data_IF_908623548790
#
_entry.id   IF_908623548790
#
_cell.length_a   1.000
_cell.length_b   1.000
_cell.length_c   1.000
_cell.angle_alpha   90.00
_cell.angle_beta   90.00
_cell.angle_gamma   90.00
#
_symmetry.space_group_name_H-M   'P 1'
#
loop_
_entity.id
_entity.type
_entity.pdbx_description
1 polymer ?
#
# COMPACT_ATOMS: atom_id res chain seq x y z
N UNK A 1 33.65 -2.02 0.22
CA UNK A 1 32.14 -1.07 0.58
C UNK A 1 30.78 -2.57 0.05
N UNK A 2 30.32 -2.87 0.67
CA UNK A 2 28.87 -3.60 0.73
C UNK A 2 27.40 -2.65 0.17
N UNK A 3 27.78 -3.42 -1.02
CA UNK A 3 26.13 -2.91 -1.51
C UNK A 3 25.08 -2.80 -1.05
N UNK A 4 24.50 -1.75 0.26
CA UNK A 4 23.49 -1.82 0.99
C UNK A 4 22.40 -1.82 -0.39
N UNK A 5 21.89 -3.27 -0.63
CA UNK A 5 20.73 -3.13 -1.05
C UNK A 5 19.24 -2.11 -0.87
N UNK A 6 19.39 -1.00 -1.43
CA UNK A 6 18.09 -0.75 -1.18
C UNK A 6 17.00 -0.81 -1.82
N UNK A 7 15.91 -1.15 -0.64
CA UNK A 7 14.70 -1.42 -0.98
C UNK A 7 13.87 -0.62 -1.81
N UNK A 8 13.02 -1.11 -2.57
CA UNK A 8 12.29 0.31 -3.24
C UNK A 8 11.00 -0.38 -3.32
N UNK A 9 9.66 0.92 -2.93
CA UNK A 9 8.68 1.09 -2.59
C UNK A 9 7.84 0.57 -4.45
N UNK A 10 7.15 -0.91 -3.55
CA UNK A 10 6.15 -1.29 -4.37
C UNK A 10 5.17 -0.01 -5.71
N UNK A 11 4.81 0.85 -4.68
CA UNK A 11 4.13 1.92 -5.70
C UNK A 11 4.52 3.11 -6.28
N UNK A 12 5.43 3.66 -5.21
CA UNK A 12 6.04 4.59 -5.89
C UNK A 12 7.57 4.28 -6.38
N UNK A 13 8.30 3.88 -6.41
CA UNK A 13 9.74 3.50 -6.76
C UNK A 13 10.60 4.14 -5.72
N UNK A 14 10.34 4.26 -4.73
CA UNK A 14 11.08 5.32 -3.55
C UNK A 14 11.89 4.53 -2.79
N UNK A 15 13.31 4.52 -2.72
CA UNK A 15 14.05 4.08 -1.36
C UNK A 15 12.94 3.92 -0.20
N UNK A 16 12.84 2.68 0.52
CA UNK A 16 11.92 2.97 1.46
C UNK A 16 13.19 1.36 3.14
N UNK A 17 12.23 1.61 4.01
CA UNK A 17 12.64 0.21 4.56
C UNK A 17 11.57 -0.97 4.50
N UNK A 18 11.97 -2.10 4.23
CA UNK A 18 10.87 -3.14 4.17
C UNK A 18 11.35 -3.98 5.18
N UNK A 19 10.21 -4.61 5.95
CA UNK A 19 10.30 -5.77 6.67
C UNK A 19 9.20 -6.44 6.56
N UNK A 20 9.73 -8.47 6.59
CA UNK A 20 8.95 -9.07 6.81
C UNK A 20 8.11 -9.18 8.53
N UNK A 21 6.87 -9.05 8.56
CA UNK A 21 6.30 -9.23 9.91
C UNK A 21 6.53 -10.78 10.55
N UNK A 22 6.75 -10.96 11.87
CA UNK A 22 6.85 -12.44 11.93
C UNK A 22 5.75 -12.95 12.42
N UNK A 23 5.98 -14.18 11.60
CA UNK A 23 4.56 -14.87 11.60
C UNK A 23 3.54 -14.90 10.46
N UNK A 24 4.30 -13.89 9.38
CA UNK A 24 3.26 -14.05 8.04
C UNK A 24 4.55 -13.68 7.24
N UNK A 25 5.22 -14.61 6.75
CA UNK A 25 6.31 -14.70 5.69
C UNK A 25 5.82 -14.11 4.13
N UNK A 26 4.39 -13.98 3.76
CA UNK A 26 4.28 -13.93 2.69
C UNK A 26 4.06 -12.51 2.94
N UNK A 27 4.23 -11.51 3.93
CA UNK A 27 3.50 -10.17 3.45
C UNK A 27 4.32 -9.40 3.83
N UNK A 28 4.70 -8.42 3.18
CA UNK A 28 5.57 -7.61 3.31
C UNK A 28 4.99 -6.26 3.87
N UNK A 29 5.73 -5.35 5.00
CA UNK A 29 5.38 -4.25 5.28
C UNK A 29 6.56 -3.21 4.57
N UNK A 30 5.82 -1.94 4.11
CA UNK A 30 6.67 -1.04 3.14
C UNK A 30 6.73 0.22 4.51
N UNK A 31 7.81 0.91 4.61
CA UNK A 31 7.78 2.03 5.52
C UNK A 31 8.14 3.21 4.47
N UNK A 32 7.45 3.62 3.47
CA UNK A 32 7.44 5.11 2.37
C UNK A 32 7.34 6.34 3.10
N UNK A 33 8.22 7.04 2.73
CA UNK A 33 8.40 8.34 3.28
C UNK A 33 7.02 9.13 2.33
N UNK A 34 6.47 8.53 1.17
CA UNK A 34 5.25 9.14 0.83
C UNK A 34 4.00 8.72 0.81
N UNK A 35 4.15 7.27 0.40
CA UNK A 35 2.90 6.37 0.77
C UNK A 35 2.52 6.08 2.56
N UNK A 36 3.43 6.55 3.43
CA UNK A 36 3.69 5.97 4.68
C UNK A 36 3.81 4.61 4.55
N UNK A 37 3.13 3.53 5.78
CA UNK A 37 2.83 2.70 5.83
C UNK A 37 2.03 1.56 5.63
N UNK A 38 2.31 0.41 4.34
CA UNK A 38 1.50 -0.56 4.03
C UNK A 38 1.83 -1.67 4.45
N UNK A 39 0.86 -3.06 4.22
CA UNK A 39 1.28 -4.48 4.15
C UNK A 39 1.08 -4.81 2.94
N UNK A 40 1.93 -5.61 2.13
CA UNK A 40 1.07 -6.14 0.88
C UNK A 40 1.79 -7.48 0.44
N UNK A 41 0.75 -8.56 0.84
CA UNK A 41 0.81 -9.85 0.86
C UNK A 41 1.32 -10.56 -0.96
N UNK A 42 2.29 -10.96 -0.62
CA UNK A 42 2.74 -11.90 -1.80
C UNK A 42 1.44 -12.69 -3.06
N UNK A 43 0.16 -13.06 -2.16
CA UNK A 43 -0.98 -13.11 -3.01
C UNK A 43 -1.39 -12.72 -3.50
N UNK A 44 -1.55 -11.59 -2.72
CA UNK A 44 -2.50 -10.22 -3.28
C UNK A 44 -1.98 -9.82 -4.64
N UNK A 45 -0.45 -9.26 -4.97
CA UNK A 45 0.16 -9.07 -5.70
C UNK A 45 0.28 -10.38 -6.95
N UNK A 46 0.20 -11.56 -6.95
CA UNK A 46 -0.13 -12.45 -7.86
C UNK A 46 -1.28 -12.45 -8.23
N UNK A 47 -2.23 -12.40 -7.46
CA UNK A 47 -3.99 -12.39 -8.07
C UNK A 47 -4.49 -11.02 -8.78
N UNK A 48 -3.96 -9.94 -8.32
CA UNK A 48 -4.15 -9.20 -8.97
C UNK A 48 -2.89 -8.28 -9.12
N UNK A 49 -2.63 -8.24 -9.98
CA UNK A 49 -1.40 -7.45 -10.92
C UNK A 49 -1.88 -6.15 -11.09
N UNK A 50 -0.81 -4.94 -10.62
CA UNK A 50 -1.23 -3.55 -10.71
C UNK A 50 -0.42 -2.65 -11.52
N UNK A 51 -0.71 -2.18 -12.66
CA UNK A 51 -0.09 -1.46 -13.65
C UNK A 51 0.35 -0.09 -12.85
N UNK A 52 1.33 0.34 -13.55
CA UNK A 52 2.14 1.80 -13.20
C UNK A 52 1.27 2.69 -12.57
N UNK A 53 0.18 2.93 -13.77
CA UNK A 53 -1.21 3.85 -13.36
C UNK A 53 -1.47 3.67 -12.05
N UNK A 54 -2.26 2.23 -12.02
CA UNK A 54 -2.87 1.88 -11.02
C UNK A 54 -1.79 2.02 -9.53
N UNK A 55 -0.30 1.56 -9.42
CA UNK A 55 0.56 1.91 -8.32
C UNK A 55 0.44 3.21 -7.67
N UNK A 56 0.40 4.12 -8.77
CA UNK A 56 0.80 5.94 -8.81
C UNK A 56 -0.54 6.00 -7.95
N UNK A 57 -1.49 5.94 -8.66
CA UNK A 57 -3.22 5.95 -7.99
C UNK A 57 -3.16 5.71 -6.31
N UNK A 58 -3.00 4.42 -6.51
CA UNK A 58 -2.51 3.51 -5.10
C UNK A 58 -1.71 4.77 -4.05
N UNK A 59 -0.56 4.89 -4.57
CA UNK A 59 0.36 6.05 -3.77
C UNK A 59 -0.46 7.13 -3.54
N UNK A 60 -0.86 7.94 -4.35
CA UNK A 60 -1.44 8.82 -3.55
C UNK A 60 -2.40 8.82 -2.75
N UNK A 61 -3.21 7.75 -3.42
CA UNK A 61 -4.69 7.53 -2.38
C UNK A 61 -3.57 7.22 -0.52
N UNK A 62 -3.03 6.30 -0.54
CA UNK A 62 -2.04 6.15 0.80
C UNK A 62 -1.19 7.85 1.17
N UNK A 63 -0.72 8.20 0.65
CA UNK A 63 -0.31 9.78 0.66
C UNK A 63 -1.32 10.50 1.08
N UNK A 64 -1.80 10.80 1.11
CA UNK A 64 -3.56 11.43 1.76
C UNK A 64 -3.96 10.89 2.72
N UNK A 65 -3.73 9.59 3.20
CA UNK A 65 -4.62 9.48 3.75
C UNK A 65 -3.35 9.08 5.47
N UNK A 66 -2.26 9.22 4.68
CA UNK A 66 -0.90 9.68 5.56
C UNK A 66 -1.06 10.97 6.44
N UNK A 67 -1.06 11.82 5.12
CA UNK A 67 -1.27 13.49 4.95
C UNK A 67 -2.91 13.70 6.00
N UNK A 68 -3.63 12.99 6.60
CA UNK A 68 -4.97 12.90 6.88
C UNK A 68 -4.54 12.49 8.66
N UNK A 69 -3.53 11.88 8.89
CA UNK A 69 -3.09 11.57 10.48
C UNK A 69 -3.44 9.60 10.21
N UNK A 70 -4.10 9.25 9.24
CA UNK A 70 -4.51 7.68 9.57
C UNK A 70 -3.41 7.01 9.38
N UNK A 71 -3.42 6.16 10.57
CA UNK A 71 -2.57 4.72 10.06
C UNK A 71 -2.32 3.90 9.07
N UNK A 72 -1.60 3.13 9.02
CA UNK A 72 -1.09 2.25 8.11
C UNK A 72 -2.81 0.87 7.53
N UNK A 73 -1.68 0.85 6.53
CA UNK A 73 -3.08 0.03 5.84
C UNK A 73 -2.33 -1.40 5.74
N UNK A 74 -3.18 -2.73 5.59
CA UNK A 74 -3.09 -4.10 4.18
C UNK A 74 -4.00 -4.17 3.03
N UNK A 75 -3.02 -4.34 1.88
CA UNK A 75 -3.56 -4.32 0.56
C UNK A 75 -4.41 -5.30 0.51
N UNK A 76 -5.65 -5.57 0.14
CA UNK A 76 -6.56 -6.91 0.17
C UNK A 76 -7.33 -6.97 -1.00
N UNK A 77 -8.10 -8.07 -1.83
CA UNK A 77 -9.09 -7.76 -2.13
C UNK A 77 -10.33 -7.22 -1.82
N UNK A 78 -10.95 -7.40 -0.68
CA UNK A 78 -11.65 -6.67 -0.09
C UNK A 78 -11.63 -6.10 1.13
N UNK A 79 -12.43 -5.22 1.50
CA UNK A 79 -12.10 -4.01 2.79
C UNK A 79 -12.72 -4.85 3.51
N UNK A 80 -12.15 -4.91 5.10
CA UNK A 80 -12.41 -5.93 6.18
C UNK A 80 -12.36 -4.77 7.33
N UNK A 81 -13.55 -4.09 7.94
CA UNK A 81 -13.11 -3.26 8.83
C UNK A 81 -12.95 -3.72 10.21
N UNK A 82 -13.62 -4.98 10.05
CA UNK A 82 -13.05 -6.13 11.44
C UNK A 82 -11.84 -6.79 11.54
N UNK A 83 -11.27 -6.90 10.54
CA UNK A 83 -10.15 -8.20 10.64
C UNK A 83 -8.85 -6.64 10.65
N UNK A 84 -7.58 -6.92 11.03
CA UNK A 84 -6.51 -6.32 10.73
C UNK A 84 -5.30 -7.37 10.77
N UNK A 85 -3.85 -7.14 9.49
CA UNK A 85 -3.02 -7.65 10.45
C UNK A 85 -1.67 -6.87 10.01
N UNK A 86 -1.39 -7.41 11.26
CA UNK A 86 -0.49 -6.58 11.75
C UNK A 86 -0.73 -5.08 12.31
N UNK A 87 -2.19 -5.29 13.20
CA UNK A 87 -2.51 -3.63 13.69
C UNK A 87 -2.52 -3.06 12.85
N UNK A 88 -2.73 -2.93 10.88
CA UNK A 88 -3.16 -2.48 10.23
C UNK A 88 -4.83 -2.90 9.50
N UNK A 89 -5.33 -1.99 9.28
CA UNK A 89 -6.73 -2.41 8.88
C UNK A 89 -6.95 -2.66 7.22
N UNK A 90 -7.62 -4.13 6.58
CA UNK A 90 -7.56 -4.32 5.56
C UNK A 90 -8.55 -3.10 4.43
N UNK A 91 -7.60 -2.90 3.70
CA UNK A 91 -8.60 -1.77 2.67
C UNK A 91 -8.39 -2.35 1.39
N UNK A 92 -9.34 -2.40 0.61
CA UNK A 92 -9.36 -3.20 -0.77
C UNK A 92 -7.95 -2.38 -1.69
N UNK A 93 -7.75 -2.65 -2.59
CA UNK A 93 -7.10 -2.23 -3.31
C UNK A 93 -8.06 -1.45 -4.73
N UNK A 94 -9.39 -2.02 -5.00
CA UNK A 94 -10.44 -1.43 -5.66
C UNK A 94 -10.77 -0.29 -4.46
N UNK A 95 -11.05 0.15 -3.41
CA UNK A 95 -11.42 1.20 -2.94
C UNK A 95 -10.37 2.40 -2.78
N UNK A 96 -8.95 2.15 -2.85
CA UNK A 96 -8.27 2.85 -3.03
C UNK A 96 -7.84 3.86 -4.44
N UNK A 97 -7.99 2.51 -5.41
CA UNK A 97 -8.42 3.05 -6.47
C UNK A 97 -9.32 4.05 -7.31
N UNK A 98 -10.53 3.97 -6.25
CA UNK A 98 -11.90 4.77 -6.48
C UNK A 98 -11.66 5.67 -5.96
N UNK A 99 -10.64 6.35 -4.80
CA UNK A 99 -10.40 7.27 -4.17
C UNK A 99 -9.87 8.31 -5.10
N UNK A 100 -9.39 8.10 -6.10
CA UNK A 100 -8.21 8.71 -7.07
C UNK A 100 -9.23 9.25 -8.09
N UNK A 101 -10.51 9.53 -7.96
CA UNK A 101 -11.47 9.75 -9.10
C UNK A 101 -11.12 11.19 -8.93
N UNK A 102 -11.41 12.64 -9.68
CA UNK A 102 -11.74 13.42 -9.37
C UNK A 102 -13.38 13.44 -9.68
N UNK A 103 -14.10 13.88 -8.98
CA UNK A 103 -15.51 13.76 -9.32
C UNK A 103 -15.53 14.79 -10.64
N UNK A 104 -15.94 14.46 -11.99
CA UNK A 104 -16.05 15.57 -12.80
C UNK A 104 -17.40 15.66 -12.54
N UNK A 105 -17.82 16.20 -11.12
CA UNK A 105 -19.23 16.89 -11.47
C UNK A 105 -19.11 18.89 -11.88
N UNK A 106 -19.15 18.30 -13.14
CA UNK A 106 -19.28 19.56 -13.69
C UNK A 106 -20.22 19.27 -14.64
N UNK A 107 -21.51 20.00 -14.06
CA UNK A 107 -22.17 20.42 -14.81
C UNK A 107 -23.31 19.81 -15.59
#
# INVERSE_FOLDING_TARGET
>A
MSAESKNKCFLCGRDVEKDCPSGHPHVSRYVCDYCGTYLLDDFIKAVRPLTNEEKLKIACALNERKLKGLGGVALGLKTEKKKSVCNCSIISIDELLGQCLPENSDS
#
